data_IF_653440952866
#
_entry.id   IF_653440952866
#
_cell.length_a   1.000
_cell.length_b   1.000
_cell.length_c   1.000
_cell.angle_alpha   90.00
_cell.angle_beta   90.00
_cell.angle_gamma   90.00
#
_symmetry.space_group_name_H-M   'P 1'
#
loop_
_entity.id
_entity.type
_entity.pdbx_description
1 polymer ?
#
# COMPACT_ATOMS: atom_id res chain seq x y z
N UNK A 1 -0.90 11.01 -0.57
CA UNK A 1 -2.00 10.52 0.09
C UNK A 1 -2.84 9.54 0.29
N UNK A 2 -2.10 8.54 0.01
CA UNK A 2 -2.21 7.10 0.06
C UNK A 2 -0.75 6.25 0.68
N UNK A 3 -1.19 4.97 1.77
CA UNK A 3 -0.51 4.04 1.75
C UNK A 3 -0.13 2.93 0.90
N UNK A 4 0.83 2.22 0.68
CA UNK A 4 1.11 0.94 0.09
C UNK A 4 1.87 0.16 0.92
N UNK A 5 1.50 -1.19 0.42
CA UNK A 5 2.30 -2.03 1.40
C UNK A 5 2.86 -3.56 0.83
N UNK A 6 4.29 -3.84 0.39
CA UNK A 6 4.63 -4.27 -0.38
C UNK A 6 4.82 -5.91 0.28
N UNK A 7 3.66 -6.78 0.11
CA UNK A 7 4.17 -8.54 0.63
C UNK A 7 5.35 -8.83 -0.03
N UNK A 8 6.46 -9.70 0.25
CA UNK A 8 7.44 -9.93 -0.64
C UNK A 8 7.35 -11.71 -0.44
N UNK A 9 7.20 -12.30 -1.95
CA UNK A 9 7.13 -13.69 -1.55
C UNK A 9 8.27 -14.56 -2.40
N UNK A 10 9.29 -13.66 -2.53
CA UNK A 10 10.92 -14.37 -3.10
C UNK A 10 11.82 -13.44 -1.89
N UNK A 11 12.91 -14.29 -1.81
CA UNK A 11 13.89 -12.90 -0.94
C UNK A 11 14.47 -12.23 -1.77
N UNK A 12 14.96 -10.79 -1.34
CA UNK A 12 15.56 -9.76 -2.31
C UNK A 12 16.45 -9.23 -0.92
N UNK A 13 17.73 -10.19 -0.55
CA UNK A 13 18.79 -9.65 0.64
C UNK A 13 19.85 -9.01 0.04
N UNK A 14 20.27 -8.83 -1.70
CA UNK A 14 20.85 -8.19 -1.89
C UNK A 14 20.62 -7.15 -2.88
N UNK A 15 21.61 -6.32 -3.12
CA UNK A 15 21.38 -4.91 -4.17
C UNK A 15 21.20 -5.61 -5.73
N UNK A 16 20.49 -4.97 -6.10
CA UNK A 16 20.36 -5.01 -7.62
C UNK A 16 19.77 -6.14 -8.28
N UNK A 17 19.07 -6.55 -7.37
CA UNK A 17 18.28 -7.81 -7.60
C UNK A 17 16.46 -7.86 -7.92
N UNK A 18 16.32 -6.51 -8.65
CA UNK A 18 15.00 -6.22 -8.40
C UNK A 18 14.28 -5.32 -7.09
N UNK A 19 15.16 -4.95 -6.24
CA UNK A 19 14.93 -4.24 -5.53
C UNK A 19 14.23 -3.17 -5.05
N UNK A 20 13.29 -2.60 -4.06
CA UNK A 20 12.46 -1.45 -4.01
C UNK A 20 13.79 -0.90 -3.49
N UNK A 21 13.74 0.26 -4.21
CA UNK A 21 14.55 1.56 -3.74
C UNK A 21 14.00 2.90 -3.45
N UNK A 22 14.21 3.22 -2.50
CA UNK A 22 13.40 4.86 -1.73
C UNK A 22 14.96 5.51 -1.34
N UNK A 23 14.23 7.10 -1.15
CA UNK A 23 15.34 7.34 -0.51
C UNK A 23 14.36 8.03 0.73
N UNK A 24 15.06 7.69 2.02
CA UNK A 24 14.47 7.91 3.42
C UNK A 24 14.47 9.50 3.41
N UNK A 25 12.70 9.74 4.31
CA UNK A 25 12.48 10.97 4.67
C UNK A 25 12.51 11.99 3.27
N UNK A 26 12.11 11.69 1.90
CA UNK A 26 12.14 12.30 0.55
C UNK A 26 11.02 12.70 0.54
N UNK A 27 10.07 12.26 1.27
CA UNK A 27 8.23 13.01 0.91
C UNK A 27 8.09 13.61 2.02
N UNK A 28 9.12 14.72 2.73
CA UNK A 28 9.22 15.52 3.43
C UNK A 28 9.65 17.05 2.98
N UNK A 29 11.16 16.38 1.75
CA UNK A 29 11.60 17.27 1.22
C UNK A 29 11.22 17.70 -0.25
N UNK A 30 9.93 18.67 -0.85
CA UNK A 30 9.50 18.22 -1.76
C UNK A 30 10.42 18.86 -2.97
N UNK A 31 11.53 18.74 -3.10
CA UNK A 31 13.22 18.89 -3.46
C UNK A 31 13.79 18.52 -4.28
N UNK A 32 13.72 16.78 -4.14
CA UNK A 32 14.11 16.04 -4.48
C UNK A 32 14.85 15.85 -6.11
N UNK A 33 16.17 15.94 -6.43
CA UNK A 33 16.85 16.80 -7.85
C UNK A 33 16.28 14.59 -8.59
N UNK A 34 15.92 15.17 -9.72
CA UNK A 34 16.03 13.91 -10.43
C UNK A 34 16.82 13.96 -11.51
N UNK A 35 17.81 12.50 -11.69
CA UNK A 35 18.72 12.17 -12.79
C UNK A 35 18.07 11.38 -13.74
N UNK A 36 18.50 11.50 -14.89
CA UNK A 36 18.03 10.51 -16.11
C UNK A 36 18.85 9.60 -15.97
N UNK A 37 19.77 9.19 -15.70
CA UNK A 37 20.82 8.49 -15.69
C UNK A 37 20.79 7.78 -14.18
N UNK A 38 20.74 8.04 -12.98
CA UNK A 38 20.88 7.32 -12.17
C UNK A 38 19.92 8.11 -11.03
N UNK A 39 19.55 6.89 -10.09
CA UNK A 39 18.81 7.92 -8.95
C UNK A 39 18.96 8.55 -7.86
N UNK A 40 18.35 9.46 -7.05
CA UNK A 40 18.79 10.53 -6.44
C UNK A 40 19.64 10.01 -5.06
N UNK A 41 20.69 11.19 -5.00
CA UNK A 41 21.44 11.48 -3.47
C UNK A 41 20.69 10.44 -2.45
N UNK A 42 21.29 9.80 -1.39
CA UNK A 42 21.01 9.24 -0.68
C UNK A 42 19.75 8.14 -0.78
N UNK A 43 19.25 7.86 -1.80
CA UNK A 43 18.97 6.61 -2.41
C UNK A 43 19.31 5.74 -1.75
N UNK A 44 18.74 4.14 -1.09
CA UNK A 44 18.83 3.29 -0.42
C UNK A 44 18.39 1.85 -1.15
N UNK A 45 18.84 0.88 -1.63
CA UNK A 45 17.75 -0.08 -1.50
C UNK A 45 16.94 -0.86 -0.50
N UNK A 46 15.76 -1.55 -0.37
CA UNK A 46 15.18 -2.54 0.49
C UNK A 46 15.30 -3.84 0.31
N UNK A 47 16.45 -3.94 1.50
CA UNK A 47 16.81 -5.38 1.18
C UNK A 47 15.67 -6.32 2.20
N UNK A 48 15.26 -7.31 1.70
CA UNK A 48 13.94 -8.38 2.54
C UNK A 48 13.94 -9.26 2.12
N UNK A 49 13.79 -10.64 3.27
CA UNK A 49 13.67 -11.77 2.97
C UNK A 49 11.97 -12.25 2.47
N UNK A 50 11.81 -13.05 1.97
CA UNK A 50 10.50 -13.69 1.60
C UNK A 50 9.09 -13.76 2.69
N UNK A 51 8.30 -13.01 3.14
CA UNK A 51 7.02 -13.01 4.17
C UNK A 51 7.67 -11.87 4.56
N UNK A 52 7.98 -10.75 4.46
CA UNK A 52 8.81 -9.35 5.02
C UNK A 52 7.35 -8.70 4.45
N UNK A 53 6.85 -7.49 5.12
CA UNK A 53 6.14 -6.50 4.59
C UNK A 53 6.72 -5.19 4.58
N UNK A 54 6.73 -4.14 3.65
CA UNK A 54 6.77 -3.20 3.46
C UNK A 54 6.34 -1.84 3.10
N UNK A 55 6.03 -1.00 4.54
CA UNK A 55 5.04 -0.18 4.34
C UNK A 55 5.53 1.38 3.83
N UNK A 56 5.34 2.00 2.77
CA UNK A 56 5.59 3.38 2.66
C UNK A 56 4.35 4.10 1.94
N UNK A 57 4.51 5.68 2.69
CA UNK A 57 3.63 6.68 2.19
C UNK A 57 4.05 6.78 0.75
N UNK A 58 2.79 6.55 -0.25
CA UNK A 58 3.18 6.85 -1.88
C UNK A 58 4.02 8.07 -1.97
N UNK A 59 4.23 9.00 -1.32
CA UNK A 59 5.03 10.49 -1.39
C UNK A 59 6.34 10.53 -1.94
N UNK A 60 7.04 8.87 -1.09
CA UNK A 60 8.61 8.69 -1.10
C UNK A 60 8.76 8.22 -2.32
N UNK A 61 9.79 9.36 -2.37
CA UNK A 61 10.72 8.73 -3.66
C UNK A 61 10.63 7.27 -3.89
N UNK A 62 10.37 6.44 -4.82
CA UNK A 62 10.59 4.95 -5.13
C UNK A 62 11.07 4.32 -6.70
N UNK A 63 11.92 3.91 -6.58
CA UNK A 63 11.80 2.77 -7.91
C UNK A 63 12.02 1.41 -7.71
N UNK A 64 12.71 0.56 -9.14
CA UNK A 64 12.57 -0.31 -8.93
C UNK A 64 14.28 -0.55 -9.46
N UNK A 65 14.95 -1.81 -9.03
CA UNK A 65 15.73 -1.74 -9.82
C UNK A 65 15.80 -2.75 -10.48
N UNK A 66 16.93 -2.95 -11.51
CA UNK A 66 16.92 -4.24 -12.92
C UNK A 66 17.41 -5.35 -11.92
N UNK A 67 16.47 -6.38 -11.95
CA UNK A 67 17.14 -7.70 -11.69
C UNK A 67 17.79 -8.56 -12.35
N UNK A 68 19.43 -8.86 -11.61
CA UNK A 68 20.20 -9.13 -12.99
C UNK A 68 20.75 -10.70 -11.82
N UNK A 69 19.58 -11.04 -11.20
CA UNK A 69 19.69 -12.14 -10.63
C UNK A 69 19.04 -13.51 -11.92
N UNK A 70 19.15 -14.62 -11.45
CA UNK A 70 18.34 -15.46 -12.43
C UNK A 70 17.28 -16.06 -11.70
N UNK A 71 16.76 -15.20 -10.49
CA UNK A 71 15.37 -15.68 -9.69
C UNK A 71 14.25 -14.63 -10.74
N UNK A 72 13.37 -15.05 -10.11
CA UNK A 72 11.65 -14.36 -10.56
C UNK A 72 11.81 -13.82 -9.37
N UNK A 73 11.67 -12.72 -8.94
CA UNK A 73 11.28 -12.00 -7.71
C UNK A 73 9.59 -11.62 -7.66
N UNK A 74 8.89 -12.06 -6.59
CA UNK A 74 7.53 -11.86 -6.45
C UNK A 74 7.77 -10.91 -5.35
N UNK A 75 6.43 -9.73 -5.47
CA UNK A 75 6.06 -8.80 -4.53
C UNK A 75 4.27 -8.69 -5.30
N UNK A 76 3.31 -8.83 -3.64
CA UNK A 76 2.25 -8.01 -3.54
C UNK A 76 1.88 -6.84 -3.20
N UNK A 77 1.43 -5.78 -3.98
CA UNK A 77 1.18 -4.46 -3.61
C UNK A 77 0.26 -4.51 -3.38
N UNK A 78 -0.22 -3.92 -2.49
CA UNK A 78 -1.89 -3.32 -1.65
C UNK A 78 -1.46 -1.79 -2.03
N UNK A 79 -2.42 -0.96 -2.22
CA UNK A 79 -2.86 0.19 -2.40
C UNK A 79 -3.83 0.57 -1.60
N UNK A 80 -3.52 0.99 -0.03
CA UNK A 80 -4.92 1.43 0.43
C UNK A 80 -4.66 3.59 0.22
N UNK A 81 -5.92 3.97 -0.04
CA UNK A 81 -6.73 5.32 -0.18
C UNK A 81 -7.43 5.36 0.12
N UNK A 82 -7.53 6.97 0.59
CA UNK A 82 -8.57 7.52 1.93
C UNK A 82 -10.09 7.35 0.47
N UNK A 83 -11.34 6.98 1.60
CA UNK A 83 -11.97 6.56 0.96
C UNK A 83 -13.38 7.49 -0.45
N UNK A 84 -12.71 8.36 0.40
CA UNK A 84 -13.45 9.69 -1.07
C UNK A 84 -12.72 9.20 -2.60
N UNK A 85 -11.50 8.66 -2.39
CA UNK A 85 -10.74 8.76 -3.50
C UNK A 85 -11.85 7.27 -4.21
N UNK A 86 -11.67 7.44 -5.91
CA UNK A 86 -12.48 6.30 -6.46
C UNK A 86 -11.20 5.37 -6.64
N UNK A 87 -11.64 3.89 -6.71
CA UNK A 87 -10.98 2.59 -6.97
C UNK A 87 -10.21 3.07 -8.42
N UNK A 88 -8.38 2.15 -8.35
CA UNK A 88 -7.47 2.44 -9.42
C UNK A 88 -8.55 1.68 -10.74
N UNK A 89 -9.36 0.16 -10.54
CA UNK A 89 -9.66 -0.98 -10.95
C UNK A 89 -11.27 -0.80 -10.28
N UNK A 90 -12.34 -1.26 -11.44
CA UNK A 90 -13.38 -2.35 -11.32
C UNK A 90 -13.68 -2.80 -10.33
N UNK A 91 -12.66 -3.56 -10.08
CA UNK A 91 -12.11 -4.69 -8.59
C UNK A 91 -13.43 -5.63 -8.69
N UNK A 92 -13.65 -6.29 -10.27
CA UNK A 92 -14.50 -7.16 -10.29
C UNK A 92 -14.13 -8.37 -9.32
N UNK A 93 -14.87 -8.65 -8.35
CA UNK A 93 -14.79 -9.87 -7.29
C UNK A 93 -15.66 -10.72 -7.63
N UNK A 94 -15.31 -12.47 -7.43
CA UNK A 94 -16.50 -13.28 -8.05
C UNK A 94 -17.61 -13.10 -6.73
N UNK A 95 -18.94 -13.20 -7.00
CA UNK A 95 -19.88 -12.81 -6.15
C UNK A 95 -19.86 -14.03 -5.13
N UNK A 96 -19.53 -15.18 -5.15
CA UNK A 96 -19.49 -16.12 -3.67
C UNK A 96 -18.56 -15.66 -2.99
N UNK A 97 -17.12 -15.42 -3.66
CA UNK A 97 -16.23 -14.81 -2.82
C UNK A 97 -16.30 -13.39 -2.22
N UNK A 98 -17.62 -12.76 -2.49
CA UNK A 98 -17.61 -10.93 -2.33
C UNK A 98 -18.57 -11.42 -0.66
N UNK A 99 -19.48 -12.34 -0.92
CA UNK A 99 -20.69 -12.55 -0.11
C UNK A 99 -20.15 -13.38 1.36
N UNK A 100 -19.03 -13.94 1.03
CA UNK A 100 -18.32 -14.91 1.97
C UNK A 100 -17.38 -13.62 2.92
N UNK A 101 -17.27 -12.52 2.12
CA UNK A 101 -16.07 -11.56 3.19
C UNK A 101 -17.07 -11.02 4.22
N UNK A 102 -16.48 -10.63 5.40
CA UNK A 102 -16.70 -9.77 6.71
C UNK A 102 -16.88 -8.38 6.23
N UNK A 103 -17.65 -7.99 6.98
CA UNK A 103 -17.84 -6.57 6.75
C UNK A 103 -16.33 -5.31 6.05
N UNK A 104 -15.55 -5.87 6.97
CA UNK A 104 -14.20 -5.03 6.93
C UNK A 104 -13.47 -5.30 5.52
N UNK A 105 -13.64 -6.61 5.28
CA UNK A 105 -12.92 -6.99 3.90
C UNK A 105 -13.62 -6.20 2.94
N UNK A 106 -15.18 -6.30 2.95
CA UNK A 106 -15.87 -5.68 1.95
C UNK A 106 -16.13 -4.25 1.87
N UNK A 107 -15.64 -3.68 3.11
CA UNK A 107 -15.87 -2.28 3.07
C UNK A 107 -13.63 -2.12 1.98
N UNK A 108 -12.98 -2.53 2.51
CA UNK A 108 -11.69 -2.24 2.15
C UNK A 108 -11.68 -2.81 0.48
N UNK A 109 -12.69 -3.28 0.07
CA UNK A 109 -13.18 -4.08 -1.44
C UNK A 109 -13.68 -3.47 -2.13
N UNK A 110 -14.14 -2.08 -1.41
CA UNK A 110 -15.11 -0.71 -2.01
C UNK A 110 -16.76 -0.92 -1.86
N UNK A 111 -16.81 -1.54 -1.04
CA UNK A 111 -18.79 -1.99 -0.70
C UNK A 111 -19.07 -0.57 -0.11
N UNK A 112 -20.37 -0.75 0.10
CA UNK A 112 -20.89 0.59 1.38
C UNK A 112 -22.38 0.22 0.66
N UNK A 113 -22.69 1.07 1.94
CA UNK A 113 -24.48 0.89 1.98
C UNK A 113 -25.60 1.48 0.98
N UNK A 114 -24.81 2.70 -0.12
CA UNK A 114 -25.13 3.57 -0.74
C UNK A 114 -24.52 4.28 -0.98
N UNK A 115 -24.27 5.63 -2.06
CA UNK A 115 -24.08 6.73 -2.30
C UNK A 115 -23.48 8.13 -1.37
N UNK A 116 -24.73 7.72 -0.62
CA UNK A 116 -24.34 8.77 0.60
C UNK A 116 -23.22 8.46 1.54
N UNK A 117 -23.32 7.02 1.87
CA UNK A 117 -22.18 6.41 2.91
C UNK A 117 -21.12 6.66 2.43
N UNK A 118 -20.78 7.50 1.30
CA UNK A 118 -19.37 8.31 0.98
C UNK A 118 -18.94 9.70 1.45
N UNK A 119 -20.20 10.31 1.58
CA UNK A 119 -20.49 12.02 1.82
C UNK A 119 -20.60 11.94 3.59
N UNK A 120 -21.49 10.95 4.35
CA UNK A 120 -22.08 11.00 5.42
C UNK A 120 -22.04 10.05 5.85
N UNK A 121 -20.69 8.94 6.20
CA UNK A 121 -20.72 7.42 6.56
C UNK A 121 -21.41 7.40 7.99
N UNK A 122 -21.96 6.44 7.79
CA UNK A 122 -22.43 5.82 8.97
C UNK A 122 -21.56 4.47 9.45
N UNK A 123 -22.13 4.46 10.99
CA UNK A 123 -21.34 2.93 11.61
C UNK A 123 -21.10 1.55 10.31
N UNK A 124 -21.87 1.50 9.93
CA UNK A 124 -22.22 0.47 8.87
C UNK A 124 -21.09 0.44 7.02
N UNK A 125 -21.01 2.10 7.41
CA UNK A 125 -19.85 2.17 6.45
C UNK A 125 -18.71 2.42 6.62
N UNK A 126 -18.12 2.46 7.78
CA UNK A 126 -16.96 2.78 8.05
C UNK A 126 -16.31 1.39 9.04
N UNK A 127 -17.04 -0.07 8.96
CA UNK A 127 -16.49 -1.36 10.14
C UNK A 127 -15.27 -1.10 10.48
N UNK A 128 -14.22 -0.23 10.06
CA UNK A 128 -12.70 -0.52 10.11
C UNK A 128 -12.58 0.60 11.78
N UNK A 129 -13.59 1.52 11.00
CA UNK A 129 -13.46 2.71 12.26
C UNK A 129 -13.94 1.97 13.93
N UNK A 130 -15.38 1.51 13.72
CA UNK A 130 -15.73 1.23 14.57
C UNK A 130 -14.63 -0.33 15.36
N UNK A 131 -14.21 -1.21 14.45
CA UNK A 131 -13.43 -2.32 15.32
C UNK A 131 -12.00 -1.24 15.56
N UNK A 132 -11.58 -0.43 15.04
CA UNK A 132 -10.41 0.82 15.51
C UNK A 132 -10.96 1.03 17.22
N UNK A 133 -11.73 1.54 17.20
CA UNK A 133 -12.64 1.97 18.71
C UNK A 133 -12.49 1.17 20.13
N UNK A 134 -13.32 0.07 19.54
CA UNK A 134 -13.37 -0.86 20.37
C UNK A 134 -12.13 -1.99 20.75
N UNK A 135 -11.33 -1.94 19.71
CA UNK A 135 -10.10 -2.54 19.91
C UNK A 135 -9.22 -1.75 20.52
N UNK A 136 -8.75 -0.81 19.83
CA UNK A 136 -7.61 0.40 20.19
C UNK A 136 -8.22 0.95 21.95
N UNK A 137 -7.42 0.96 22.93
CA UNK A 137 -7.46 2.22 23.41
C UNK A 137 -7.16 3.60 22.96
N UNK A 138 -7.79 4.74 22.95
CA UNK A 138 -7.90 6.04 22.06
C UNK A 138 -6.55 6.44 21.89
N UNK A 139 -6.54 6.15 20.65
CA UNK A 139 -5.08 6.77 19.94
C UNK A 139 -5.44 8.61 20.09
N UNK A 140 -5.77 9.49 21.19
CA UNK A 140 -5.75 10.71 21.14
C UNK A 140 -5.72 11.74 20.02
N UNK A 141 -5.81 11.98 18.73
CA UNK A 141 -5.56 12.56 17.49
C UNK A 141 -5.36 13.96 17.98
#
# INVERSE_FOLDING_TARGET
MSLKIGYFLSDVPEEVRGNFYVVPGGHLEGNLQKYEDKNPDGCIPVCVNRGDAVFFDRRLWHARSYNHSSIVHKVLFYGYGYRWIRTKNDTTIRPDLFLACDPMRRHLLGDGTNYNGYFTPKDEDVPLKVWLEEHTESVAA
#
